data_IF_300339391153
#
_entry.id   IF_300339391153
#
_cell.length_a   1.000
_cell.length_b   1.000
_cell.length_c   1.000
_cell.angle_alpha   90.00
_cell.angle_beta   90.00
_cell.angle_gamma   90.00
#
_symmetry.space_group_name_H-M   'P 1'
#
loop_
_entity.id
_entity.type
_entity.pdbx_description
1 polymer ?
#
# COMPACT_ATOMS: atom_id res chain seq x y z
N UNK A 1 -1.61 11.92 31.56
CA UNK A 1 -1.63 12.37 30.05
C UNK A 1 -2.25 11.69 29.10
N UNK A 2 -3.03 12.13 28.81
CA UNK A 2 -3.50 11.28 27.16
C UNK A 2 -2.19 11.36 25.95
N UNK A 3 -1.94 10.43 25.80
CA UNK A 3 -0.82 10.97 24.41
C UNK A 3 -1.65 10.73 23.25
N UNK A 4 -2.32 11.85 22.66
CA UNK A 4 -3.17 12.16 21.62
C UNK A 4 -2.39 11.77 20.23
N UNK A 5 -2.70 10.96 19.14
CA UNK A 5 -2.22 10.98 17.95
C UNK A 5 -3.06 12.19 16.81
N UNK A 6 -1.85 13.55 16.76
CA UNK A 6 -2.63 14.33 15.87
C UNK A 6 -2.90 14.04 14.05
N UNK A 7 -1.92 12.82 14.31
CA UNK A 7 -2.06 12.41 12.66
C UNK A 7 -3.44 12.10 12.05
N UNK A 8 -3.45 12.42 10.62
CA UNK A 8 -4.63 12.01 10.16
C UNK A 8 -4.70 10.43 9.32
N UNK A 9 -5.37 9.96 9.52
CA UNK A 9 -5.26 8.74 8.45
C UNK A 9 -6.56 8.87 7.53
N UNK A 10 -6.13 8.86 6.39
CA UNK A 10 -6.88 9.01 4.58
C UNK A 10 -6.67 7.48 4.26
N UNK A 11 -7.54 6.99 4.12
CA UNK A 11 -7.79 5.84 2.86
C UNK A 11 -7.16 6.55 1.52
N UNK A 12 -6.78 5.37 0.48
CA UNK A 12 -6.26 6.06 -0.79
C UNK A 12 -6.30 4.66 -1.51
N UNK A 13 -7.05 4.67 -2.21
CA UNK A 13 -7.06 3.42 -3.40
C UNK A 13 -6.26 3.87 -4.50
N UNK A 14 -5.68 2.64 -5.20
CA UNK A 14 -4.30 2.58 -6.13
C UNK A 14 -5.28 3.57 -7.35
N UNK A 15 -4.49 4.10 -7.82
CA UNK A 15 -4.73 5.02 -9.05
C UNK A 15 -4.40 4.35 -10.18
N UNK A 16 -4.07 2.98 -10.14
CA UNK A 16 -4.14 1.83 -12.12
C UNK A 16 -3.53 0.82 -10.79
N UNK A 17 -3.71 -0.35 -11.55
CA UNK A 17 -2.96 -1.50 -11.41
C UNK A 17 -2.35 -1.92 -12.58
N UNK A 18 -1.03 -1.56 -12.36
CA UNK A 18 -0.06 -1.96 -13.51
C UNK A 18 0.43 -3.25 -14.26
N UNK A 19 -0.26 -4.38 -13.03
CA UNK A 19 0.09 -5.97 -13.67
C UNK A 19 -1.14 -6.31 -13.03
N UNK A 20 -1.78 -7.76 -13.89
CA UNK A 20 -2.34 -9.24 -12.97
C UNK A 20 -1.71 -9.90 -12.89
N UNK A 21 -1.12 -10.73 -12.04
CA UNK A 21 0.03 -12.46 -12.41
C UNK A 21 -1.15 -13.31 -11.93
N UNK A 22 -1.08 -14.58 -12.59
CA UNK A 22 -2.28 -15.74 -12.42
C UNK A 22 -3.42 -15.12 -12.75
N UNK A 23 -4.31 -15.79 -12.25
CA UNK A 23 -6.01 -15.88 -12.62
C UNK A 23 -6.51 -14.49 -11.43
N UNK A 24 -6.61 -13.58 -12.17
CA UNK A 24 -7.12 -12.45 -11.12
C UNK A 24 -8.34 -11.98 -12.00
N UNK A 25 -9.82 -11.87 -11.38
CA UNK A 25 -10.86 -11.15 -12.21
C UNK A 25 -11.64 -10.23 -11.46
N UNK A 26 -11.55 -9.07 -12.43
CA UNK A 26 -11.96 -7.53 -11.91
C UNK A 26 -11.29 -7.16 -11.55
N UNK A 27 -9.60 -7.21 -11.81
CA UNK A 27 -8.61 -6.80 -11.31
C UNK A 27 -8.72 -4.66 -10.92
N UNK A 28 -9.63 -4.27 -12.32
CA UNK A 28 -10.04 -2.74 -12.02
C UNK A 28 -10.49 -2.41 -10.91
N UNK A 29 -11.36 -2.86 -10.36
CA UNK A 29 -12.17 -2.87 -9.25
C UNK A 29 -11.14 -2.43 -7.97
N UNK A 30 -9.69 -2.96 -8.03
CA UNK A 30 -9.38 -1.98 -6.73
C UNK A 30 -8.84 -0.51 -6.85
N UNK A 31 -9.20 0.05 -8.06
CA UNK A 31 -8.67 1.26 -8.38
C UNK A 31 -10.04 2.26 -8.11
N UNK A 32 -11.21 1.35 -8.04
CA UNK A 32 -12.56 2.25 -7.70
C UNK A 32 -12.80 2.74 -6.17
N UNK A 33 -12.98 4.06 -5.27
CA UNK A 33 -12.67 4.05 -4.65
C UNK A 33 -14.78 3.55 -4.40
N UNK A 34 -15.04 3.40 -3.09
CA UNK A 34 -16.16 2.66 -2.89
C UNK A 34 -16.02 2.86 -1.01
N UNK A 35 -17.29 2.77 -0.53
CA UNK A 35 -17.50 2.80 0.43
C UNK A 35 -17.03 1.72 1.67
N UNK A 36 -15.98 2.05 2.63
CA UNK A 36 -15.14 1.58 3.71
C UNK A 36 -16.21 0.38 4.50
N UNK A 37 -17.56 -0.23 3.76
CA UNK A 37 -17.69 -1.34 5.05
C UNK A 37 -18.02 -2.62 4.00
N UNK A 38 -17.93 -3.45 4.42
CA UNK A 38 -18.64 -5.02 3.63
C UNK A 38 -20.11 -5.26 3.93
N UNK A 39 -20.70 -5.05 3.03
CA UNK A 39 -21.93 -5.64 3.13
C UNK A 39 -22.50 -7.13 2.78
N UNK A 40 -23.55 -7.74 3.13
CA UNK A 40 -23.78 -8.77 2.86
C UNK A 40 -23.90 -9.15 0.98
N UNK A 41 -24.02 -8.83 0.03
CA UNK A 41 -23.60 -8.38 -1.24
C UNK A 41 -22.91 -7.48 -1.55
N UNK A 42 -21.45 -7.87 -2.17
CA UNK A 42 -20.28 -6.87 -2.72
C UNK A 42 -19.98 -7.56 -4.04
N UNK A 43 -21.17 -7.18 -4.97
CA UNK A 43 -20.91 -7.67 -6.61
C UNK A 43 -19.35 -6.67 -7.30
N UNK A 44 -18.84 -5.99 -6.60
CA UNK A 44 -17.75 -5.39 -7.13
C UNK A 44 -16.40 -5.63 -6.34
N UNK A 45 -15.86 -7.22 -6.35
CA UNK A 45 -14.82 -7.30 -5.86
C UNK A 45 -14.20 -8.10 -6.75
N UNK A 46 -12.91 -8.01 -6.62
CA UNK A 46 -11.50 -8.11 -7.03
C UNK A 46 -11.64 -9.65 -6.43
N UNK A 47 -11.86 -11.08 -7.44
CA UNK A 47 -11.21 -12.54 -7.28
C UNK A 47 -9.94 -12.80 -7.27
N UNK A 48 -9.06 -13.42 -6.75
CA UNK A 48 -7.99 -14.19 -6.85
C UNK A 48 -8.11 -15.62 -6.75
N UNK A 49 -7.77 -16.65 -7.67
CA UNK A 49 -7.79 -18.21 -7.38
C UNK A 49 -6.49 -18.70 -7.95
N UNK A 50 -5.80 -19.45 -7.07
CA UNK A 50 -5.24 -20.46 -7.13
C UNK A 50 -5.18 -21.93 -7.55
N UNK A 51 -4.81 -22.49 -8.50
CA UNK A 51 -4.81 -23.84 -8.89
C UNK A 51 -3.98 -24.58 -8.35
N UNK A 52 -4.06 -26.48 -9.10
CA UNK A 52 -2.77 -27.07 -8.42
C UNK A 52 -1.52 -26.44 -8.77
N UNK A 53 -1.47 -26.06 -10.01
CA UNK A 53 -0.12 -26.17 -10.36
C UNK A 53 0.22 -25.14 -11.30
N UNK A 54 -0.46 -23.71 -11.19
CA UNK A 54 -0.82 -22.45 -11.35
C UNK A 54 0.25 -21.53 -10.82
N UNK A 55 0.59 -20.51 -11.87
CA UNK A 55 0.99 -18.96 -11.44
C UNK A 55 0.28 -18.34 -10.30
N UNK A 56 0.75 -18.00 -8.75
CA UNK A 56 -0.15 -17.07 -8.00
C UNK A 56 -0.61 -16.01 -8.37
N UNK A 57 -2.41 -15.66 -8.15
CA UNK A 57 -2.78 -14.87 -8.38
C UNK A 57 -2.38 -13.53 -7.72
N UNK A 58 -2.34 -12.57 -8.57
CA UNK A 58 -1.79 -11.62 -7.80
C UNK A 58 -1.72 -10.31 -8.50
N UNK A 59 -1.71 -8.65 -8.13
CA UNK A 59 -1.67 -7.74 -8.67
C UNK A 59 -0.33 -6.96 -8.23
N UNK A 60 -0.03 -6.06 -8.80
CA UNK A 60 1.23 -4.77 -8.93
C UNK A 60 0.30 -3.53 -8.83
N UNK A 61 0.16 -3.06 -7.78
CA UNK A 61 -0.36 -1.89 -7.89
C UNK A 61 0.18 -0.46 -7.32
N UNK A 62 -0.09 0.64 -8.13
CA UNK A 62 0.18 2.13 -8.22
C UNK A 62 -0.80 2.83 -7.25
N UNK A 63 -0.15 3.53 -6.21
CA UNK A 63 -0.97 4.27 -5.91
C UNK A 63 -0.61 6.15 -6.23
N UNK A 64 0.04 6.35 -7.30
CA UNK A 64 0.46 7.43 -8.03
C UNK A 64 0.96 8.19 -6.83
N UNK A 65 1.66 8.50 -5.95
CA UNK A 65 2.46 9.04 -4.95
C UNK A 65 2.65 7.82 -3.69
N UNK A 66 4.41 8.61 -3.64
CA UNK A 66 4.69 8.30 -2.36
C UNK A 66 3.56 8.40 -1.19
N UNK A 67 3.70 7.24 0.03
CA UNK A 67 3.02 7.16 0.99
C UNK A 67 3.30 6.93 1.82
N UNK A 68 3.60 7.72 3.74
CA UNK A 68 3.69 6.99 4.60
C UNK A 68 2.36 6.91 4.99
N UNK A 69 2.21 4.94 5.45
CA UNK A 69 0.73 4.77 5.76
C UNK A 69 1.52 3.03 5.94
N UNK A 70 -0.12 2.33 5.93
CA UNK A 70 -0.40 1.32 6.00
C UNK A 70 -1.46 0.26 4.67
N UNK A 71 -0.71 -0.67 4.02
CA UNK A 71 -1.65 -1.23 2.92
C UNK A 71 -2.93 -2.01 4.57
N UNK A 72 -3.79 -1.39 3.66
CA UNK A 72 -6.01 -2.05 4.24
C UNK A 72 -5.70 -2.91 3.32
N UNK A 73 -6.51 -3.99 3.73
CA UNK A 73 -7.11 -5.39 2.98
C UNK A 73 -8.43 -4.95 3.31
N UNK A 74 -9.90 -5.21 2.23
CA UNK A 74 -10.83 -5.46 3.36
C UNK A 74 -11.33 -6.95 2.36
N UNK A 75 -11.44 -7.62 3.28
CA UNK A 75 -11.35 -9.40 2.37
C UNK A 75 -13.22 -9.85 2.87
N UNK A 76 -13.90 -10.38 1.45
CA UNK A 76 -15.50 -10.57 1.39
C UNK A 76 -15.14 -11.85 1.74
N UNK A 77 -14.48 -12.94 1.21
CA UNK A 77 -14.73 -14.15 1.28
C UNK A 77 -13.10 -14.94 0.79
N UNK A 78 -12.76 -16.24 1.96
CA UNK A 78 -11.31 -16.78 1.40
C UNK A 78 -12.45 -18.43 0.71
N UNK A 79 -11.66 -18.79 0.25
CA UNK A 79 -11.94 -19.94 -0.18
C UNK A 79 -12.82 -21.17 0.58
N UNK A 80 -12.41 -22.43 0.50
CA UNK A 80 -13.47 -23.15 0.84
C UNK A 80 -12.88 -23.24 2.48
N UNK A 81 -11.41 -23.50 2.88
CA UNK A 81 -10.70 -23.50 4.17
C UNK A 81 -11.00 -22.14 5.24
N UNK A 82 -11.84 -21.33 4.90
CA UNK A 82 -12.39 -19.93 5.57
C UNK A 82 -11.17 -18.94 6.00
N UNK A 83 -9.78 -19.48 5.65
CA UNK A 83 -8.69 -18.31 5.54
C UNK A 83 -8.13 -18.57 4.02
N UNK A 84 -7.30 -17.56 3.59
CA UNK A 84 -6.25 -17.38 2.62
C UNK A 84 -5.10 -16.96 3.34
N UNK A 85 -3.65 -16.96 2.83
CA UNK A 85 -2.31 -16.59 2.97
C UNK A 85 -2.50 -15.65 1.91
N UNK A 86 -1.34 -14.62 1.87
CA UNK A 86 -0.88 -13.50 1.02
C UNK A 86 0.41 -13.01 1.29
N UNK A 87 1.21 -12.60 0.35
CA UNK A 87 2.06 -12.81 0.69
C UNK A 87 2.15 -10.63 0.09
N UNK A 88 2.68 -10.22 0.78
CA UNK A 88 2.63 -8.71 0.30
C UNK A 88 4.14 -7.67 0.19
N UNK A 89 4.63 -6.89 -0.62
CA UNK A 89 5.55 -6.41 -0.84
C UNK A 89 5.09 -4.72 -0.94
N UNK A 90 5.35 -3.85 -0.03
CA UNK A 90 5.41 -2.80 -0.35
C UNK A 90 7.12 -2.07 -1.03
N UNK A 91 6.96 -1.18 -1.84
CA UNK A 91 8.12 -0.46 -2.73
C UNK A 91 7.80 0.63 -2.77
N UNK A 92 8.96 1.53 -3.19
CA UNK A 92 8.82 3.02 -3.67
C UNK A 92 8.99 3.03 -4.98
N UNK A 93 9.56 1.89 -5.99
CA UNK A 93 9.67 1.89 -7.32
C UNK A 93 8.55 0.60 -7.07
N UNK A 94 8.25 0.38 -8.43
CA UNK A 94 8.30 -1.20 -8.89
C UNK A 94 8.32 -2.35 -8.76
N UNK A 95 10.24 -1.86 -9.67
CA UNK A 95 11.13 -2.63 -9.45
C UNK A 95 11.54 -3.74 -7.97
N UNK A 96 11.22 -2.47 -7.21
CA UNK A 96 11.47 -2.67 -5.73
C UNK A 96 10.87 -3.74 -4.96
N UNK A 97 9.32 -3.43 -5.01
CA UNK A 97 8.33 -4.02 -5.09
C UNK A 97 7.80 -5.46 -5.29
N UNK A 98 8.53 -5.52 -6.62
CA UNK A 98 8.46 -7.06 -6.97
C UNK A 98 9.85 -7.73 -7.01
N UNK A 99 10.44 -7.01 -6.02
CA UNK A 99 12.49 -7.67 -5.59
C UNK A 99 12.24 -8.34 -4.25
N UNK A 100 13.18 -9.47 -3.88
CA UNK A 100 12.90 -9.67 -2.55
C UNK A 100 14.18 -8.70 -1.74
N UNK A 101 13.75 -9.44 -0.43
CA UNK A 101 14.63 -8.70 0.26
C UNK A 101 16.27 -9.11 0.05
N UNK A 102 16.94 -7.96 0.25
CA UNK A 102 18.44 -8.42 -0.15
C UNK A 102 18.64 -8.75 -1.29
N UNK A 103 18.17 -8.49 -2.74
CA UNK A 103 17.68 -8.37 -4.03
C UNK A 103 18.27 -7.09 -4.59
N UNK A 104 19.19 -7.08 -5.84
CA UNK A 104 19.74 -5.86 -6.60
C UNK A 104 18.82 -4.49 -6.25
N UNK A 105 17.70 -4.76 -6.60
CA UNK A 105 16.58 -3.58 -6.91
C UNK A 105 16.21 -3.38 -5.46
N UNK A 106 16.37 -4.09 -4.59
CA UNK A 106 15.90 -4.02 -3.11
C UNK A 106 16.73 -3.14 -2.08
N UNK A 107 16.35 -2.10 -1.92
CA UNK A 107 17.27 -0.56 -2.00
C UNK A 107 17.31 -0.13 0.35
N UNK A 108 16.48 -1.47 0.90
CA UNK A 108 16.23 -1.30 2.08
C UNK A 108 15.80 -2.22 2.69
N UNK A 109 16.34 -2.88 3.31
CA UNK A 109 16.37 -3.97 4.38
C UNK A 109 16.07 -3.83 6.05
N UNK A 110 15.48 -2.35 6.00
CA UNK A 110 15.62 -2.10 7.38
C UNK A 110 14.31 -1.83 7.55
N UNK A 111 13.06 -1.59 6.99
CA UNK A 111 11.43 -1.44 6.52
C UNK A 111 10.90 -2.64 6.81
N UNK A 112 9.50 -3.04 7.19
CA UNK A 112 8.44 -4.43 7.43
C UNK A 112 7.87 -3.96 6.05
N UNK A 113 8.51 -4.21 5.00
CA UNK A 113 8.13 -4.42 3.21
C UNK A 113 7.68 -4.91 2.75
N UNK A 114 8.40 -6.13 3.30
CA UNK A 114 8.38 -7.50 2.84
C UNK A 114 7.42 -8.44 4.00
N UNK A 115 6.13 -9.02 3.84
CA UNK A 115 5.90 -9.96 4.79
C UNK A 115 4.58 -10.94 4.39
N UNK A 116 4.02 -12.33 4.81
CA UNK A 116 3.11 -13.21 4.59
C UNK A 116 2.08 -12.55 6.00
N UNK A 117 0.71 -12.86 5.34
CA UNK A 117 -0.58 -12.91 6.41
C UNK A 117 -1.54 -13.76 6.38
N UNK A 118 -2.17 -14.24 6.92
CA UNK A 118 -3.57 -14.80 6.94
C UNK A 118 -4.90 -13.86 6.97
N UNK A 119 -5.40 -13.97 5.82
CA UNK A 119 -6.68 -13.61 5.75
C UNK A 119 -7.87 -14.25 6.10
N UNK A 120 -9.05 -13.53 6.37
CA UNK A 120 -10.43 -14.26 6.83
C UNK A 120 -11.14 -13.19 6.16
N UNK A 121 -12.52 -13.95 6.56
CA UNK A 121 -13.88 -13.79 5.28
C UNK A 121 -14.32 -12.46 6.54
N UNK A 122 -15.05 -12.02 5.89
CA UNK A 122 -15.32 -10.43 6.46
C UNK A 122 -14.69 -9.83 7.20
N UNK A 123 -13.36 -9.45 6.89
CA UNK A 123 -12.15 -8.90 7.57
C UNK A 123 -12.06 -7.50 6.86
N UNK A 124 -11.31 -6.78 7.68
CA UNK A 124 -10.72 -5.14 7.61
C UNK A 124 -9.40 -5.35 8.36
N UNK A 125 -8.70 -5.55 7.53
CA UNK A 125 -7.04 -5.56 8.23
C UNK A 125 -5.89 -4.38 7.53
N UNK A 126 -5.39 -4.13 8.58
CA UNK A 126 -4.30 -3.05 8.23
C UNK A 126 -3.07 -3.46 8.89
N UNK A 127 -2.01 -2.95 7.85
CA UNK A 127 -0.73 -3.78 8.03
C UNK A 127 0.43 -2.85 7.58
N UNK A 128 1.20 -3.00 8.63
CA UNK A 128 2.98 -2.51 8.67
C UNK A 128 2.57 -0.73 8.18
N UNK A 129 3.10 -0.14 8.94
CA UNK A 129 2.95 1.24 8.49
C UNK A 129 4.80 1.85 8.09
N UNK A 130 4.67 2.19 6.74
CA UNK A 130 6.30 1.89 6.13
C UNK A 130 5.65 3.27 4.65
N UNK A 131 7.18 3.51 4.45
CA UNK A 131 6.99 4.81 3.19
C UNK A 131 6.58 3.31 2.12
N UNK A 132 5.46 3.94 0.87
CA UNK A 132 5.50 3.27 -0.25
C UNK A 132 4.95 3.89 -1.13
N UNK A 133 5.29 3.56 -2.59
CA UNK A 133 4.07 3.81 -3.91
C UNK A 133 3.31 2.86 -4.35
N UNK A 134 4.39 1.68 -4.59
CA UNK A 134 3.50 0.75 -4.88
C UNK A 134 3.30 -0.91 -4.28
N UNK A 135 2.39 -0.86 -4.27
CA UNK A 135 2.38 -2.70 -3.24
C UNK A 135 2.07 -3.55 -4.58
N UNK A 136 3.21 -4.63 -4.31
CA UNK A 136 2.74 -5.83 -4.84
C UNK A 136 1.90 -7.22 -3.51
N UNK A 137 0.71 -7.62 -4.26
CA UNK A 137 -0.13 -8.41 -3.34
C UNK A 137 -0.20 -9.61 -4.34
N UNK A 138 0.08 -11.17 -3.59
CA UNK A 138 0.24 -12.46 -3.97
C UNK A 138 -1.10 -13.08 -3.31
N UNK A 139 -1.80 -13.72 -3.72
CA UNK A 139 -2.31 -15.27 -2.74
C UNK A 139 -1.57 -16.10 -2.71
N UNK A 140 -1.69 -16.69 -1.79
CA UNK A 140 -0.21 -17.85 -1.93
C UNK A 140 -1.05 -19.10 -1.42
N UNK A 141 -0.62 -20.41 -1.70
CA UNK A 141 -0.89 -21.48 -1.74
C UNK A 141 -1.93 -22.00 -2.84
N UNK A 142 -1.92 -23.79 -2.85
CA UNK A 142 -2.88 -24.11 -3.64
C UNK A 142 -4.30 -24.60 -3.86
N UNK A 143 -4.95 -24.64 -4.86
CA UNK A 143 -6.18 -24.58 -4.80
C UNK A 143 -6.92 -23.74 -3.78
N UNK A 144 -6.45 -22.71 -3.88
CA UNK A 144 -6.84 -21.63 -2.46
C UNK A 144 -7.80 -19.89 -3.72
N UNK A 145 -8.50 -19.55 -3.02
CA UNK A 145 -9.58 -18.70 -3.98
C UNK A 145 -9.44 -17.16 -2.55
N UNK A 146 -9.82 -15.79 -2.73
CA UNK A 146 -9.77 -14.94 -1.95
C UNK A 146 -10.71 -14.06 -2.93
N UNK A 147 -11.61 -13.32 -2.45
CA UNK A 147 -12.57 -12.42 -2.90
C UNK A 147 -12.48 -11.12 -1.89
N UNK A 148 -11.64 -10.36 -2.78
CA UNK A 148 -11.34 -8.95 -2.17
C UNK A 148 -11.84 -7.66 -2.28
N UNK A 149 -12.45 -7.12 -1.74
CA UNK A 149 -13.06 -5.51 -1.80
C UNK A 149 -12.15 -4.53 -2.33
N UNK A 150 -11.46 -4.52 -1.61
CA UNK A 150 -10.22 -3.64 -1.63
C UNK A 150 -8.80 -3.86 -0.88
N UNK A 151 -7.69 -3.76 -1.77
CA UNK A 151 -6.60 -3.36 -1.39
C UNK A 151 -6.36 -1.72 -1.29
N UNK A 152 -5.92 -1.47 -0.41
CA UNK A 152 -5.92 0.23 -0.03
C UNK A 152 -4.55 1.02 0.83
N UNK A 153 -4.21 1.71 0.53
CA UNK A 153 -3.44 2.40 1.35
C UNK A 153 -4.11 3.04 2.53
N UNK A 154 -4.15 3.14 3.96
CA UNK A 154 -4.35 4.11 4.74
C UNK A 154 -2.94 4.95 5.11
N UNK A 155 -2.90 6.53 4.56
CA UNK A 155 -2.39 7.35 4.52
C UNK A 155 -2.11 7.97 6.27
N UNK A 156 -1.02 8.08 6.59
CA UNK A 156 -0.50 8.79 8.10
C UNK A 156 0.35 10.09 7.89
N UNK A 157 -0.26 11.57 7.86
CA UNK A 157 0.59 12.45 8.07
C UNK A 157 -0.08 13.29 8.87
N UNK A 158 0.65 14.25 9.47
CA UNK A 158 -0.29 15.28 9.84
C UNK A 158 -0.86 16.32 9.33
N UNK A 159 -1.96 17.44 9.36
CA UNK A 159 -2.44 18.22 8.54
C UNK A 159 -2.04 19.91 8.74
N UNK A 160 -1.07 19.86 7.98
CA UNK A 160 -0.20 20.99 8.15
C UNK A 160 -0.53 21.63 6.81
N UNK A 161 -0.45 23.06 7.01
CA UNK A 161 -0.63 23.75 5.40
C UNK A 161 0.79 24.26 5.11
N UNK A 162 0.61 24.48 4.02
CA UNK A 162 2.15 25.08 2.87
C UNK A 162 2.23 26.08 3.08
N UNK A 163 2.51 27.21 3.67
CA UNK A 163 3.21 28.27 4.26
C UNK A 163 3.96 29.18 3.17
N UNK A 164 4.49 28.16 2.49
CA UNK A 164 5.71 28.74 1.69
C UNK A 164 5.71 28.48 0.73
N UNK A 165 5.57 29.32 -0.68
CA UNK A 165 5.67 29.14 -2.03
C UNK A 165 6.57 29.24 -3.06
N UNK A 166 6.92 28.53 -4.11
CA UNK A 166 8.09 28.99 -5.14
C UNK A 166 7.62 28.84 -6.41
N UNK A 167 7.77 29.85 -7.03
CA UNK A 167 7.30 30.18 -8.54
C UNK A 167 8.43 30.37 -9.58
N UNK A 168 8.79 29.95 -10.70
CA UNK A 168 9.63 30.32 -11.44
C UNK A 168 9.63 29.85 -12.65
N UNK A 169 10.14 30.58 -14.04
CA UNK A 169 10.09 30.04 -15.24
C UNK A 169 9.99 28.75 -16.35
N UNK A 170 10.96 27.73 -15.05
CA UNK A 170 11.13 26.62 -15.02
C UNK A 170 10.30 26.09 -14.63
N UNK A 171 9.49 25.13 -15.66
CA UNK A 171 8.37 24.09 -14.97
C UNK A 171 8.83 22.78 -14.11
N UNK A 172 10.44 22.41 -14.45
CA UNK A 172 10.91 21.35 -13.50
C UNK A 172 11.41 22.18 -12.14
N UNK A 173 12.07 23.04 -12.19
CA UNK A 173 12.70 23.56 -10.77
C UNK A 173 10.91 23.36 -9.97
N UNK A 174 9.84 24.28 -10.69
CA UNK A 174 8.66 24.13 -9.90
C UNK A 174 8.10 23.30 -9.34
N UNK A 175 8.22 21.83 -10.38
CA UNK A 175 7.85 20.10 -9.67
C UNK A 175 9.08 19.89 -9.05
N UNK A 176 10.04 20.04 -8.78
CA UNK A 176 11.17 19.60 -7.92
C UNK A 176 11.29 20.86 -6.58
N UNK A 177 10.64 21.87 -6.39
CA UNK A 177 9.97 22.35 -5.53
C UNK A 177 9.17 21.57 -4.42
N UNK A 178 7.76 21.77 -5.39
CA UNK A 178 6.42 20.71 -5.09
C UNK A 178 6.99 19.06 -4.27
N UNK A 179 8.08 18.48 -5.29
CA UNK A 179 8.30 17.44 -4.83
C UNK A 179 9.39 17.07 -3.40
N UNK A 180 9.92 18.36 -3.16
CA UNK A 180 10.63 18.14 -1.80
C UNK A 180 9.65 18.51 -0.49
N UNK A 181 8.94 19.56 -1.29
CA UNK A 181 8.03 19.78 -0.16
C UNK A 181 7.33 19.00 0.54
N UNK A 182 6.49 18.03 -0.41
CA UNK A 182 5.81 16.98 0.07
C UNK A 182 6.53 16.25 1.07
N UNK A 183 8.14 15.32 0.11
CA UNK A 183 8.48 14.44 1.05
C UNK A 183 8.72 14.92 2.35
N UNK A 184 9.11 16.64 2.38
CA UNK A 184 9.43 17.57 3.88
C UNK A 184 8.15 17.15 4.44
N UNK A 185 7.27 16.71 3.90
CA UNK A 185 5.80 17.19 4.82
C UNK A 185 5.63 15.69 5.29
N UNK A 186 5.91 14.24 4.24
CA UNK A 186 5.62 13.42 4.54
C UNK A 186 6.64 12.47 5.69
N UNK A 187 7.92 13.53 6.16
CA UNK A 187 8.47 13.36 7.35
C UNK A 187 8.12 13.89 8.48
N UNK A 188 7.09 14.96 8.27
CA UNK A 188 6.74 15.84 9.44
C UNK A 188 5.62 14.81 10.25
N UNK A 189 6.02 13.93 11.00
CA UNK A 189 5.48 12.86 11.95
C UNK A 189 5.43 13.18 13.11
N UNK A 190 5.24 12.68 14.21
CA UNK A 190 5.70 12.97 15.60
C UNK A 190 6.88 13.62 15.77
N UNK A 191 7.90 12.87 14.91
CA UNK A 191 8.81 14.13 15.19
C UNK A 191 9.50 14.05 13.40
N UNK A 192 10.75 14.95 13.63
CA UNK A 192 11.13 14.80 12.01
C UNK A 192 11.72 13.89 11.76
N UNK A 193 11.53 13.00 10.80
CA UNK A 193 12.37 11.72 10.60
C UNK A 193 13.28 12.01 9.30
N UNK A 194 14.02 11.42 9.28
CA UNK A 194 15.36 11.14 8.20
C UNK A 194 14.48 10.32 7.06
N UNK A 195 13.67 9.94 6.96
CA UNK A 195 12.64 9.30 5.92
C UNK A 195 11.92 8.22 6.83
N UNK A 196 10.79 8.15 6.12
CA UNK A 196 9.31 7.14 6.11
C UNK A 196 9.66 5.64 5.61
N UNK A 197 10.84 5.32 5.17
CA UNK A 197 10.79 3.91 4.54
C UNK A 197 12.25 3.34 6.00
N UNK A 198 12.88 4.02 5.79
CA UNK A 198 14.25 3.73 6.92
C UNK A 198 13.75 3.32 8.53
N UNK A 199 14.92 3.84 8.97
CA UNK A 199 14.95 4.00 10.22
C UNK A 199 14.22 4.47 11.09
N UNK A 200 13.86 5.98 10.47
CA UNK A 200 12.56 6.78 11.13
C UNK A 200 13.37 7.45 12.62
N UNK A 201 14.47 7.36 12.24
CA UNK A 201 15.52 8.16 13.25
C UNK A 201 15.13 10.00 13.21
N UNK A 202 14.88 10.32 14.31
CA UNK A 202 14.41 11.91 14.65
C UNK A 202 16.10 12.91 14.02
N UNK A 203 16.05 13.57 13.10
CA UNK A 203 16.81 14.29 12.40
C UNK A 203 16.54 15.72 13.02
N UNK A 204 17.95 15.88 14.16
CA UNK A 204 17.65 17.22 14.22
C UNK A 204 19.39 17.40 13.99
N UNK A 205 20.25 17.60 13.04
CA UNK A 205 21.44 17.66 12.40
C UNK A 205 21.53 19.45 12.35
#
# INVERSE_FOLDING_TARGET
MKLYDERVRETIFPVRVIKAFGNVKNAEMLTKPKPLQIGLKEPECTVFENGEDGENAGVLLDFGREINGCVRIMTYSCGETGTAKAHIVCGESAAEALSKIGEKNATNDHAARDFETELRPFSDMTFNETGFRFVFFELTGRNTGLVTKSVSAVAVYRDLPYLGTFSCSDPVLNKIYDTCAYTCHMCLQNYIWDGIKRDRLVWVG
#
